data_IF_252354519594
#
_entry.id   IF_252354519594
#
_cell.length_a   1.000
_cell.length_b   1.000
_cell.length_c   1.000
_cell.angle_alpha   90.00
_cell.angle_beta   90.00
_cell.angle_gamma   90.00
#
_symmetry.space_group_name_H-M   'P 1'
#
loop_
_entity.id
_entity.type
_entity.pdbx_description
1 polymer ?
#
# COMPACT_ATOMS: atom_id res chain seq x y z
N UNK A 1 -6.08 24.66 -4.93
CA UNK A 1 -5.58 23.45 -5.42
C UNK A 1 -4.05 22.96 -5.81
N UNK A 2 -3.48 22.26 -4.96
CA UNK A 2 -2.02 21.75 -5.37
C UNK A 2 -2.50 20.09 -5.95
N UNK A 3 -1.62 19.82 -7.51
CA UNK A 3 -1.92 18.90 -8.01
C UNK A 3 -0.76 17.63 -7.28
N UNK A 4 -1.32 16.49 -6.58
CA UNK A 4 -0.52 15.82 -6.59
C UNK A 4 0.50 15.11 -6.92
N UNK A 5 0.57 15.74 -8.44
CA UNK A 5 1.80 15.86 -9.34
C UNK A 5 1.47 16.75 -10.38
N UNK A 6 3.12 17.44 -10.90
CA UNK A 6 2.92 17.67 -12.59
C UNK A 6 2.88 16.99 -13.83
N UNK A 7 2.75 15.36 -13.28
CA UNK A 7 2.73 14.31 -14.14
C UNK A 7 1.34 13.69 -14.72
N UNK A 8 1.96 13.35 -15.89
CA UNK A 8 0.27 12.39 -16.26
C UNK A 8 -0.14 11.99 -15.22
N UNK A 9 -1.63 11.57 -14.81
CA UNK A 9 -2.69 10.86 -13.68
C UNK A 9 -2.70 9.40 -14.42
N UNK A 10 -1.52 8.60 -14.71
CA UNK A 10 -1.76 7.51 -15.29
C UNK A 10 -1.92 5.79 -13.91
N UNK A 11 -2.34 5.11 -13.96
CA UNK A 11 -2.92 4.07 -12.86
C UNK A 11 -1.38 4.36 -12.18
N UNK A 12 -0.33 3.85 -12.85
CA UNK A 12 0.89 3.85 -12.50
C UNK A 12 1.23 4.81 -11.50
N UNK A 13 1.15 5.46 -11.65
CA UNK A 13 1.68 6.96 -11.20
C UNK A 13 0.92 7.31 -9.71
N UNK A 14 -0.53 7.49 -10.24
CA UNK A 14 -1.19 7.57 -8.48
C UNK A 14 -1.02 6.63 -8.03
N UNK A 15 -0.99 4.84 -8.07
CA UNK A 15 -0.92 4.07 -6.71
C UNK A 15 0.59 4.07 -6.15
N UNK A 16 1.73 3.87 -7.47
CA UNK A 16 3.11 3.27 -6.72
C UNK A 16 4.24 4.34 -6.88
N UNK A 17 4.23 5.30 -8.14
CA UNK A 17 5.56 5.74 -8.78
C UNK A 17 4.95 7.58 -7.97
N UNK A 18 4.03 7.71 -7.47
CA UNK A 18 3.34 9.51 -7.13
C UNK A 18 4.28 9.60 -5.64
N UNK A 19 5.04 10.32 -5.61
CA UNK A 19 6.17 10.70 -4.27
C UNK A 19 4.88 10.28 -3.01
N UNK A 20 3.60 10.68 -2.64
CA UNK A 20 2.63 10.59 -1.92
C UNK A 20 2.57 9.33 -1.62
N UNK A 21 2.09 8.26 -2.64
CA UNK A 21 1.81 6.95 -2.41
C UNK A 21 3.13 5.96 -2.34
N UNK A 22 4.31 6.27 -2.87
CA UNK A 22 5.38 5.72 -2.91
C UNK A 22 5.89 5.77 -0.93
N UNK A 23 5.74 6.51 -0.55
CA UNK A 23 6.27 6.63 0.51
C UNK A 23 5.28 5.78 1.42
N UNK A 24 3.82 5.33 1.08
CA UNK A 24 2.93 4.85 2.38
C UNK A 24 3.32 3.11 2.05
N UNK A 25 3.97 2.95 0.26
CA UNK A 25 4.25 1.66 0.32
C UNK A 25 5.32 1.13 1.14
N UNK A 26 6.57 1.57 1.38
CA UNK A 26 7.63 2.03 1.50
C UNK A 26 7.77 1.93 3.24
N UNK A 27 7.02 2.55 3.82
CA UNK A 27 6.49 2.96 5.09
C UNK A 27 5.75 1.85 6.08
N UNK A 28 4.71 0.83 4.78
CA UNK A 28 4.17 -0.26 4.97
C UNK A 28 4.92 -1.59 5.10
N UNK A 29 5.94 -1.52 3.72
CA UNK A 29 6.79 -2.95 3.85
C UNK A 29 7.69 -2.42 3.56
N UNK A 30 8.76 -2.27 5.03
CA UNK A 30 10.34 -2.15 4.88
C UNK A 30 10.90 -3.02 4.03
N UNK A 31 10.44 -4.38 3.94
CA UNK A 31 11.19 -5.51 3.47
C UNK A 31 11.33 -4.99 1.95
N UNK A 32 10.46 -4.17 1.09
CA UNK A 32 10.60 -3.32 -0.26
C UNK A 32 11.37 -2.57 -0.55
N UNK A 33 12.03 -1.63 0.47
CA UNK A 33 12.69 -0.24 0.34
C UNK A 33 13.93 -0.48 -0.05
N UNK A 34 14.60 -1.65 -0.85
CA UNK A 34 15.49 -2.06 -1.72
C UNK A 34 15.35 -2.07 -3.20
N UNK A 35 14.40 -1.33 -3.67
CA UNK A 35 13.83 -1.50 -5.21
C UNK A 35 14.51 -0.45 -5.35
N UNK A 36 15.42 -0.06 -6.57
CA UNK A 36 16.07 0.54 -7.53
C UNK A 36 15.45 1.57 -8.20
N UNK A 37 14.26 0.79 -8.37
CA UNK A 37 13.19 1.57 -9.45
C UNK A 37 11.74 1.79 -8.58
N UNK A 38 10.40 2.44 -8.90
CA UNK A 38 9.29 2.71 -8.22
C UNK A 38 8.58 1.25 -9.04
N UNK A 39 7.89 0.66 -8.26
CA UNK A 39 7.39 -0.79 -8.87
C UNK A 39 6.02 -0.57 -9.18
N UNK A 40 5.73 -1.10 -10.29
CA UNK A 40 3.93 -0.34 -10.71
C UNK A 40 3.41 -1.58 -9.61
N UNK A 41 1.74 -1.58 -10.00
CA UNK A 41 1.13 -2.68 -8.98
C UNK A 41 1.83 -4.28 -9.76
N UNK A 42 1.26 -4.89 -11.14
CA UNK A 42 1.65 -5.99 -11.11
C UNK A 42 3.20 -6.53 -11.17
N UNK A 43 4.52 -5.32 -11.08
CA UNK A 43 5.47 -6.18 -10.72
C UNK A 43 5.66 -6.18 -8.81
N UNK A 44 5.08 -5.79 -7.91
CA UNK A 44 4.46 -5.80 -6.61
C UNK A 44 4.05 -7.09 -6.55
N UNK A 45 2.89 -7.87 -7.28
CA UNK A 45 2.38 -9.31 -7.01
C UNK A 45 3.17 -9.98 -7.60
N UNK A 46 3.80 -10.04 -8.76
CA UNK A 46 4.69 -10.82 -8.93
C UNK A 46 5.83 -10.86 -7.84
N UNK A 47 6.39 -9.89 -7.70
CA UNK A 47 7.65 -9.89 -6.54
C UNK A 47 7.06 -10.96 -5.55
N UNK A 48 5.72 -10.89 -5.01
CA UNK A 48 5.20 -11.10 -4.09
C UNK A 48 4.71 -13.09 -4.28
N UNK A 49 4.51 -13.23 -5.61
CA UNK A 49 3.80 -14.78 -6.03
C UNK A 49 5.70 -15.29 -6.00
N UNK A 50 6.71 -14.42 -6.28
CA UNK A 50 8.06 -15.23 -6.63
C UNK A 50 8.44 -15.58 -5.46
N UNK A 51 8.64 -14.34 -4.25
CA UNK A 51 9.32 -14.61 -3.23
C UNK A 51 8.63 -15.50 -2.39
N UNK A 52 7.41 -15.80 -1.96
CA UNK A 52 6.31 -16.43 -1.42
C UNK A 52 5.95 -17.83 -2.29
N UNK A 53 6.40 -18.10 -3.21
CA UNK A 53 5.89 -19.25 -3.54
C UNK A 53 5.79 -20.39 -2.70
N UNK A 54 4.68 -21.13 -2.83
CA UNK A 54 4.66 -22.40 -1.14
C UNK A 54 3.94 -22.04 -0.31
N UNK A 55 3.70 -20.78 0.26
CA UNK A 55 3.01 -20.33 1.52
C UNK A 55 1.98 -19.51 1.12
N UNK A 56 0.94 -20.20 0.60
CA UNK A 56 -0.52 -19.43 0.40
C UNK A 56 -0.56 -18.02 1.32
N UNK A 57 -0.51 -18.29 2.95
CA UNK A 57 -1.06 -17.58 4.09
C UNK A 57 -0.68 -16.17 3.80
N UNK A 58 0.97 -16.44 3.70
CA UNK A 58 2.07 -15.11 3.48
C UNK A 58 1.34 -14.69 2.08
N UNK A 59 1.51 -15.49 1.11
CA UNK A 59 0.81 -14.49 -0.43
C UNK A 59 -0.41 -13.80 -0.16
N UNK A 60 -1.24 -14.19 0.50
CA UNK A 60 -2.92 -13.63 0.87
C UNK A 60 -2.81 -12.65 2.04
N UNK A 61 -1.80 -12.50 2.76
CA UNK A 61 -1.51 -11.59 3.94
C UNK A 61 -1.39 -10.15 2.91
N UNK A 62 -0.12 -10.62 1.89
CA UNK A 62 0.41 -9.43 1.04
C UNK A 62 -0.50 -8.89 -0.04
N UNK A 63 -1.41 -10.07 -0.27
CA UNK A 63 -2.72 -9.55 -1.27
C UNK A 63 -3.67 -8.27 -0.73
N UNK A 64 -3.66 -9.17 0.72
CA UNK A 64 -4.73 -8.09 1.50
C UNK A 64 -4.57 -6.65 1.64
N UNK A 65 -2.84 -6.99 2.48
CA UNK A 65 -2.01 -5.41 2.68
C UNK A 65 -2.13 -4.54 1.44
N UNK A 66 -1.69 -4.97 -0.05
CA UNK A 66 -1.78 -4.20 -1.01
C UNK A 66 -2.92 -3.24 -1.81
N UNK A 67 -3.82 -4.76 -1.48
CA UNK A 67 -5.53 -4.29 -1.72
C UNK A 67 -5.94 -2.75 -0.82
N UNK A 68 -5.53 -3.33 0.77
CA UNK A 68 -6.07 -2.42 1.55
C UNK A 68 -5.67 -1.13 0.99
N UNK A 69 -3.73 -0.94 0.46
CA UNK A 69 -3.38 0.26 0.77
C UNK A 69 -3.68 1.25 -0.60
N UNK A 70 -3.89 0.08 -2.15
CA UNK A 70 -4.84 0.68 -3.05
C UNK A 70 -6.33 1.64 -2.75
N UNK A 71 -7.28 0.71 -2.00
CA UNK A 71 -8.31 1.11 -1.54
C UNK A 71 -8.44 2.73 -0.86
N UNK A 72 -7.34 2.16 0.12
CA UNK A 72 -6.92 3.69 0.73
C UNK A 72 -6.73 4.91 0.10
N UNK A 73 -5.62 4.50 -0.69
CA UNK A 73 -5.38 5.71 -2.01
C UNK A 73 -6.26 6.22 -2.53
N UNK A 74 -7.15 5.42 -2.96
CA UNK A 74 -7.88 5.73 -3.99
C UNK A 74 -9.03 6.92 -3.52
N UNK A 75 -9.59 6.35 -1.88
CA UNK A 75 -10.69 6.85 -0.81
C UNK A 75 -10.16 8.18 -0.78
N UNK A 76 -8.81 8.40 -0.33
CA UNK A 76 -8.04 9.60 -0.12
C UNK A 76 -8.09 10.50 -1.71
N UNK A 77 -7.53 10.08 -2.72
CA UNK A 77 -7.86 10.81 -3.66
C UNK A 77 -9.34 11.25 -4.14
N UNK A 78 -10.25 10.51 -3.68
CA UNK A 78 -11.70 11.15 -3.96
C UNK A 78 -12.17 11.89 -2.72
N UNK A 79 -11.63 11.75 -1.42
CA UNK A 79 -11.87 12.74 -0.80
C UNK A 79 -11.36 14.15 -1.54
N UNK A 80 -10.30 14.14 -1.67
CA UNK A 80 -9.66 15.68 -1.88
C UNK A 80 -10.38 15.95 -2.84
N UNK A 81 -10.77 15.23 -4.09
CA UNK A 81 -11.46 16.14 -5.15
C UNK A 81 -13.01 16.58 -4.71
N UNK A 82 -13.71 15.55 -4.06
CA UNK A 82 -15.15 15.48 -3.86
C UNK A 82 -15.61 16.28 -2.16
N UNK A 83 -14.73 15.76 -1.70
CA UNK A 83 -14.85 16.12 0.23
C UNK A 83 -13.80 17.56 0.65
N UNK A 84 -13.13 17.85 -0.15
CA UNK A 84 -12.21 18.66 0.53
C UNK A 84 -11.31 18.79 1.80
N UNK A 85 -11.03 17.68 1.85
CA UNK A 85 -10.56 16.89 2.65
C UNK A 85 -8.65 16.36 2.30
N UNK A 86 -7.96 16.58 3.17
CA UNK A 86 -6.20 15.98 2.70
C UNK A 86 -5.54 15.59 3.92
N UNK A 87 -5.37 14.35 4.02
CA UNK A 87 -4.57 13.81 4.98
C UNK A 87 -3.04 13.47 4.11
N UNK A 88 -2.13 13.77 5.20
CA UNK A 88 -1.02 13.49 4.83
C UNK A 88 -0.75 12.37 4.98
N UNK A 89 0.10 11.79 4.20
CA UNK A 89 1.38 10.07 3.65
C UNK A 89 1.50 9.16 5.02
N UNK A 90 1.70 10.14 6.22
CA UNK A 90 1.46 9.18 7.53
C UNK A 90 0.16 9.21 7.93
N UNK A 91 -0.49 9.58 8.25
CA UNK A 91 -2.10 9.77 8.52
C UNK A 91 -3.01 8.50 7.98
N UNK A 92 -2.27 8.61 6.76
CA UNK A 92 -3.13 7.48 5.51
C UNK A 92 -2.62 6.55 6.16
N UNK A 93 -0.86 6.34 5.87
CA UNK A 93 -0.56 4.92 6.07
C UNK A 93 -0.96 4.28 7.73
N UNK A 94 -1.04 5.20 8.56
CA UNK A 94 -0.97 4.85 10.22
C UNK A 94 -3.30 4.25 9.79
N UNK A 95 -3.75 4.97 9.26
CA UNK A 95 -5.28 4.53 8.76
C UNK A 95 -5.24 2.98 8.23
N UNK A 96 -4.05 2.72 7.06
CA UNK A 96 -3.93 1.69 6.82
C UNK A 96 -3.14 0.59 7.68
N UNK A 97 -2.78 0.57 8.28
CA UNK A 97 -1.77 -0.18 9.69
C UNK A 97 -2.46 -0.41 10.32
N UNK A 98 -3.91 0.33 10.71
CA UNK A 98 -4.82 -0.10 11.43
C UNK A 98 -6.00 -0.92 11.23
N UNK A 99 -6.25 -0.88 10.05
CA UNK A 99 -7.24 -1.25 9.13
C UNK A 99 -6.63 -3.00 8.84
N UNK A 100 -5.66 -2.81 8.49
CA UNK A 100 -4.70 -4.01 8.44
C UNK A 100 -4.58 -5.17 9.72
N UNK A 101 -4.48 -4.47 10.90
CA UNK A 101 -4.57 -5.00 12.40
C UNK A 101 -5.44 -5.35 12.75
N UNK A 102 -6.84 -4.82 12.57
CA UNK A 102 -8.31 -5.09 13.15
C UNK A 102 -8.45 -6.48 12.49
N UNK A 103 -8.22 -6.30 11.04
CA UNK A 103 -8.39 -7.33 9.89
C UNK A 103 -7.77 -8.70 9.99
N UNK A 104 -6.31 -8.46 11.14
CA UNK A 104 -5.81 -9.98 10.75
C UNK A 104 -5.61 -10.36 12.01
N UNK A 105 -5.64 -9.79 13.14
CA UNK A 105 -5.60 -9.50 14.47
C UNK A 105 -6.52 -11.03 14.82
N UNK A 106 -7.66 -11.37 14.21
CA UNK A 106 -8.54 -12.37 14.14
C UNK A 106 -7.56 -13.64 13.63
N UNK A 107 -6.63 -13.65 13.01
CA UNK A 107 -5.92 -14.82 12.29
C UNK A 107 -5.02 -15.79 13.34
N UNK A 108 -4.79 -16.89 12.82
CA UNK A 108 -4.14 -17.59 14.05
C UNK A 108 -2.63 -17.15 13.97
N UNK A 109 -2.32 -16.89 12.79
CA UNK A 109 -0.84 -16.50 12.47
C UNK A 109 -0.65 -14.83 12.85
N UNK A 110 -1.34 -14.25 13.23
CA UNK A 110 -1.75 -12.66 13.23
C UNK A 110 -0.02 -11.89 14.07
N UNK A 111 0.68 -12.43 14.85
CA UNK A 111 2.03 -11.79 15.20
C UNK A 111 2.85 -12.10 13.94
N UNK A 112 2.77 -13.40 13.50
CA UNK A 112 3.50 -13.09 12.40
C UNK A 112 3.71 -12.52 10.89
N UNK A 113 2.61 -11.92 10.89
CA UNK A 113 2.07 -10.78 9.47
C UNK A 113 1.72 -9.74 10.15
N UNK A 114 2.03 -9.15 11.31
CA UNK A 114 1.94 -7.53 12.12
C UNK A 114 3.36 -7.61 11.94
N UNK A 115 4.64 -8.24 11.87
CA UNK A 115 6.14 -8.39 12.08
C UNK A 115 6.34 -8.00 10.77
N UNK A 116 5.87 -8.83 9.67
CA UNK A 116 6.06 -8.53 8.37
C UNK A 116 5.41 -6.82 7.59
N UNK A 117 5.24 -5.94 8.10
CA UNK A 117 4.39 -4.44 8.48
C UNK A 117 5.72 -3.68 8.72
#
# INVERSE_FOLDING_TARGET
MQPLSSYDETVSHLFFECSYSFSILTGLFSGMCNVLLRPNIFQVYDWINGKYKGNSEVINFYKLAISSMIYFIWKERNNRIFGNHFQCHSSLLLSIKRALFEKIVKWRNAMEFLDRL
#
